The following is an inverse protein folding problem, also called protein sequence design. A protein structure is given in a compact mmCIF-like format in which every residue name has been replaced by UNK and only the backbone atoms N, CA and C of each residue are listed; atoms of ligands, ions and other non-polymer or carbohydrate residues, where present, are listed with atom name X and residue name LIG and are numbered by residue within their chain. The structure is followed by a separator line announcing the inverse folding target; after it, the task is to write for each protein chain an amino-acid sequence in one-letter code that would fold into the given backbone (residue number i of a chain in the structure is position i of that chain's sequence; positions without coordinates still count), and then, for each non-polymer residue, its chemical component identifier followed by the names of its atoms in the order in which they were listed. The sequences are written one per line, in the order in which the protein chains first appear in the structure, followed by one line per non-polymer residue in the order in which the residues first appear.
data_IF_686074706558
#
_entry.id   IF_686074706558
#
_cell.length_a   1.000
_cell.length_b   1.000
_cell.length_c   1.000
_cell.angle_alpha   90.00
_cell.angle_beta   90.00
_cell.angle_gamma   90.00
#
_symmetry.space_group_name_H-M   'P 1'
#
loop_
_entity.id
_entity.type
_entity.pdbx_description
1 polymer ?
#
# COMPACT_ATOMS: atom_id res chain seq x y z
N UNK A 1 -16.83 -11.43 -45.29
CA UNK A 1 -17.67 -11.33 -43.54
C UNK A 1 -16.63 -10.81 -42.72
N UNK A 2 -16.52 -9.38 -42.56
CA UNK A 2 -15.71 -9.02 -41.15
C UNK A 2 -16.39 -9.49 -40.00
N UNK A 3 -16.04 -10.54 -39.37
CA UNK A 3 -16.75 -10.59 -37.77
C UNK A 3 -16.02 -8.69 -37.25
N UNK A 4 -17.50 -7.86 -37.16
CA UNK A 4 -16.84 -6.77 -36.38
C UNK A 4 -17.31 -7.35 -34.67
N UNK A 5 -16.09 -8.13 -33.91
CA UNK A 5 -16.28 -8.26 -32.69
C UNK A 5 -17.13 -7.01 -32.11
N UNK A 6 -18.19 -7.02 -31.49
CA UNK A 6 -18.68 -6.13 -30.66
C UNK A 6 -17.94 -5.88 -29.52
N UNK A 7 -17.16 -5.21 -29.24
CA UNK A 7 -16.40 -5.19 -28.16
C UNK A 7 -17.73 -4.46 -27.09
N UNK A 8 -17.65 -5.43 -25.82
CA UNK A 8 -18.59 -5.11 -24.88
C UNK A 8 -18.86 -3.74 -24.54
N UNK A 9 -19.62 -3.07 -23.97
CA UNK A 9 -20.12 -1.29 -24.02
C UNK A 9 -19.46 -1.56 -22.88
N UNK A 10 -18.32 -0.15 -21.54
CA UNK A 10 -17.97 -0.11 -20.26
C UNK A 10 -18.94 -0.14 -19.74
N UNK A 11 -19.38 -0.53 -18.78
CA UNK A 11 -20.29 -0.68 -17.54
C UNK A 11 -19.18 -0.43 -16.15
N UNK A 12 -20.06 0.18 -15.34
CA UNK A 12 -19.44 0.08 -13.62
C UNK A 12 -18.56 -1.06 -13.40
N UNK A 13 -17.46 -1.46 -13.65
CA UNK A 13 -16.96 -2.67 -12.87
C UNK A 13 -16.52 -2.96 -11.37
N UNK A 14 -16.82 -3.90 -11.12
CA UNK A 14 -16.88 -4.40 -9.55
C UNK A 14 -15.30 -5.36 -9.97
N UNK A 15 -14.60 -5.45 -8.85
CA UNK A 15 -13.53 -6.57 -8.96
C UNK A 15 -13.55 -7.31 -8.01
N UNK A 16 -12.77 -8.52 -8.09
CA UNK A 16 -12.75 -9.40 -6.92
C UNK A 16 -11.66 -8.92 -6.20
N UNK A 17 -12.15 -8.67 -4.86
CA UNK A 17 -11.13 -8.55 -3.90
C UNK A 17 -9.86 -9.43 -3.78
N UNK A 18 -8.70 -9.03 -3.70
CA UNK A 18 -7.43 -10.21 -3.93
C UNK A 18 -7.21 -9.80 -2.20
N UNK A 19 -7.59 -11.02 -1.21
CA UNK A 19 -6.85 -10.61 0.73
C UNK A 19 -5.81 -11.57 0.64
N UNK A 20 -4.57 -11.11 1.27
CA UNK A 20 -3.85 -11.13 1.54
C UNK A 20 -3.40 -11.44 3.49
N UNK A 21 -2.68 -12.45 3.57
CA UNK A 21 -2.70 -12.87 5.57
C UNK A 21 -1.49 -12.42 5.06
N UNK A 22 -1.34 -11.55 6.63
CA UNK A 22 -0.26 -11.02 7.43
C UNK A 22 -0.06 -11.17 8.77
N UNK A 23 1.39 -11.61 9.00
CA UNK A 23 1.48 -11.54 10.47
C UNK A 23 0.83 -10.64 11.57
N UNK A 24 0.50 -9.50 10.72
CA UNK A 24 0.24 -8.12 11.74
C UNK A 24 -1.29 -7.90 11.57
N UNK A 25 -2.34 -9.13 10.37
CA UNK A 25 -3.66 -9.13 9.65
C UNK A 25 -4.41 -9.62 10.91
N UNK A 26 -5.22 -9.08 10.96
CA UNK A 26 -7.01 -9.38 11.81
C UNK A 26 -8.13 -9.37 11.35
N UNK A 27 -9.59 -9.54 11.88
CA UNK A 27 -10.60 -9.62 11.47
C UNK A 27 -11.72 -9.05 10.53
N UNK A 28 -11.19 -7.18 11.05
CA UNK A 28 -11.85 -6.45 10.68
C UNK A 28 -12.36 -6.08 9.19
N UNK A 29 -11.46 -6.98 8.38
CA UNK A 29 -12.05 -6.52 6.97
C UNK A 29 -12.78 -7.75 7.07
N UNK A 30 -13.32 -8.82 7.28
CA UNK A 30 -14.31 -9.61 7.33
C UNK A 30 -16.25 -9.20 8.00
N UNK A 31 -15.10 -8.40 9.58
CA UNK A 31 -16.43 -8.14 10.43
C UNK A 31 -17.01 -6.59 10.47
N UNK A 32 -16.42 -6.03 9.82
CA UNK A 32 -16.56 -4.55 9.13
C UNK A 32 -16.64 -4.11 7.72
N UNK A 33 -16.34 -4.71 7.16
CA UNK A 33 -15.87 -4.55 5.72
C UNK A 33 -16.57 -5.59 4.83
N UNK A 34 -17.11 -7.31 5.36
CA UNK A 34 -17.82 -7.88 5.16
C UNK A 34 -16.78 -8.60 3.78
N UNK A 35 -15.74 -8.38 3.96
CA UNK A 35 -14.65 -9.17 3.12
C UNK A 35 -15.09 -10.51 2.56
N UNK A 36 -14.85 -11.13 1.99
CA UNK A 36 -15.08 -13.06 1.70
C UNK A 36 -13.73 -13.41 2.32
N UNK A 37 -13.36 -13.51 3.76
CA UNK A 37 -12.59 -14.51 4.16
C UNK A 37 -12.88 -14.69 5.43
N UNK A 38 -12.28 -16.00 5.87
CA UNK A 38 -12.34 -16.80 7.17
C UNK A 38 -11.33 -16.34 7.82
N UNK A 39 -9.88 -15.95 7.18
CA UNK A 39 -8.79 -15.87 7.62
C UNK A 39 -8.69 -15.05 9.10
N UNK A 40 -8.17 -15.40 10.24
CA UNK A 40 -7.88 -14.61 11.36
C UNK A 40 -6.46 -13.82 10.80
N UNK A 41 -6.12 -13.40 10.36
CA UNK A 41 -4.67 -12.98 10.02
C UNK A 41 -5.05 -12.18 8.50
N UNK A 42 -6.36 -12.11 8.18
CA UNK A 42 -6.70 -11.40 6.60
C UNK A 42 -5.90 -9.51 7.15
N UNK A 43 -4.51 -9.05 6.97
CA UNK A 43 -4.42 -7.87 6.64
C UNK A 43 -4.70 -6.80 5.77
N UNK A 44 -4.98 -7.95 4.38
CA UNK A 44 -4.62 -6.30 3.61
C UNK A 44 -6.43 -7.10 1.75
N UNK A 45 -6.96 -6.11 1.85
CA UNK A 45 -8.10 -6.55 0.86
C UNK A 45 -7.67 -5.84 -0.32
N UNK A 46 -7.13 -6.05 -1.41
CA UNK A 46 -6.43 -5.30 -2.48
C UNK A 46 -7.83 -5.40 -3.50
N UNK A 47 -8.68 -3.90 -4.09
CA UNK A 47 -9.64 -3.46 -4.68
C UNK A 47 -9.28 -3.58 -5.81
N UNK A 48 -8.48 -2.87 -6.28
CA UNK A 48 -7.62 -2.79 -7.65
C UNK A 48 -6.29 -2.18 -7.45
N UNK A 49 -5.98 -3.51 -8.66
CA UNK A 49 -4.65 -3.39 -8.80
C UNK A 49 -3.81 -4.24 -10.02
N UNK A 50 -2.95 -3.20 -10.15
CA UNK A 50 -2.08 -3.47 -12.06
C UNK A 50 -0.77 -4.20 -11.25
N UNK A 51 -0.44 -4.69 -10.54
CA UNK A 51 0.59 -5.25 -9.57
C UNK A 51 0.78 -6.72 -10.48
N UNK A 52 2.20 -6.90 -10.75
CA UNK A 52 2.21 -7.91 -11.82
C UNK A 52 2.24 -9.54 -10.79
N UNK A 53 1.65 -10.26 -10.87
CA UNK A 53 1.08 -11.62 -10.74
C UNK A 53 -0.53 -11.89 -9.53
N UNK A 54 -0.56 -10.26 -9.18
CA UNK A 54 -1.80 -10.17 -8.53
C UNK A 54 -2.92 -9.18 -8.99
N UNK A 55 -3.13 -9.05 -10.84
CA UNK A 55 -3.25 -8.43 -11.25
C UNK A 55 -5.32 -8.47 -10.65
N UNK A 56 -6.20 -7.45 -11.18
CA UNK A 56 -7.78 -7.40 -10.47
C UNK A 56 -8.65 -8.38 -11.62
N UNK A 57 -9.52 -8.84 -11.24
CA UNK A 57 -10.25 -9.41 -12.03
C UNK A 57 -11.69 -9.26 -12.30
N UNK A 58 -12.56 -8.83 -13.40
CA UNK A 58 -13.71 -8.45 -12.82
C UNK A 58 -14.65 -9.28 -12.82
N UNK A 59 -15.54 -8.87 -11.35
CA UNK A 59 -16.15 -9.34 -10.44
C UNK A 59 -18.63 -9.60 -11.15
N UNK A 60 -18.43 -8.71 -11.83
CA UNK A 60 -19.72 -8.42 -12.54
C UNK A 60 -20.04 -8.37 -13.92
N UNK A 61 -21.39 -8.70 -14.47
CA UNK A 61 -21.93 -7.90 -15.40
C UNK A 61 -20.70 -8.69 -17.21
N UNK A 62 -20.87 -8.36 -18.38
CA UNK A 62 -20.63 -9.17 -19.49
C UNK A 62 -18.87 -9.17 -19.59
N UNK A 63 -18.20 -8.51 -18.66
CA UNK A 63 -16.68 -8.67 -18.37
C UNK A 63 -16.47 -9.35 -17.66
N UNK A 64 -17.00 -10.39 -16.41
CA UNK A 64 -16.76 -10.97 -15.39
C UNK A 64 -15.94 -12.08 -15.89
N UNK A 65 -14.76 -11.92 -15.29
CA UNK A 65 -13.87 -13.08 -15.45
C UNK A 65 -12.85 -12.34 -16.26
N UNK A 66 -12.44 -11.68 -16.71
CA UNK A 66 -11.78 -10.40 -17.34
C UNK A 66 -10.62 -9.96 -16.79
N UNK A 67 -9.03 -10.21 -17.10
CA UNK A 67 -8.37 -9.03 -16.20
C UNK A 67 -8.53 -7.70 -16.38
N UNK A 68 -7.93 -6.85 -15.16
CA UNK A 68 -7.90 -5.23 -15.49
C UNK A 68 -6.57 -4.82 -16.70
N UNK A 69 -5.66 -6.00 -16.89
CA UNK A 69 -4.15 -5.87 -17.92
C UNK A 69 -5.30 -6.07 -19.34
N UNK A 70 -6.19 -7.10 -19.52
CA UNK A 70 -7.27 -7.15 -20.44
C UNK A 70 -7.96 -6.27 -20.96
N UNK A 71 -8.52 -5.87 -20.16
CA UNK A 71 -9.41 -4.13 -20.21
C UNK A 71 -8.41 -3.14 -20.64
N UNK A 72 -7.29 -2.95 -19.62
CA UNK A 72 -6.53 -1.88 -20.79
C UNK A 72 -6.11 -1.80 -21.74
N UNK A 73 -5.46 -3.17 -22.22
CA UNK A 73 -5.63 -3.33 -23.34
C UNK A 73 -6.82 -3.03 -24.55
N UNK A 74 -7.62 -3.64 -24.34
CA UNK A 74 -8.73 -3.44 -25.26
C UNK A 74 -9.94 -2.17 -25.17
N UNK A 75 -10.29 -1.65 -24.36
CA UNK A 75 -10.40 -0.23 -23.84
C UNK A 75 -10.09 0.73 -23.94
N UNK A 76 -8.15 0.82 -23.23
CA UNK A 76 -7.32 1.76 -23.44
C UNK A 76 -7.82 3.06 -23.17
N UNK A 77 -7.55 4.37 -23.51
CA UNK A 77 -8.03 5.95 -23.44
C UNK A 77 -9.89 5.59 -22.89
N UNK A 78 -10.66 4.30 -23.36
CA UNK A 78 -12.13 4.76 -22.90
C UNK A 78 -12.31 4.45 -21.26
N UNK A 79 -11.03 3.30 -21.20
CA UNK A 79 -11.26 2.62 -19.12
C UNK A 79 -10.20 3.68 -18.77
N UNK A 80 -8.97 4.21 -19.23
CA UNK A 80 -8.41 5.17 -18.35
C UNK A 80 -8.90 6.78 -18.42
N UNK A 81 -9.34 7.20 -19.41
CA UNK A 81 -9.34 8.17 -20.07
C UNK A 81 -8.39 8.81 -20.62
N UNK A 82 -8.45 9.83 -21.79
CA UNK A 82 -7.23 10.43 -22.54
C UNK A 82 -6.06 10.95 -22.07
N UNK A 83 -5.77 11.45 -21.24
CA UNK A 83 -4.85 11.85 -20.09
C UNK A 83 -3.78 10.92 -19.28
N UNK A 84 -4.70 9.61 -18.62
CA UNK A 84 -3.71 9.13 -17.98
C UNK A 84 -3.32 8.12 -19.31
N UNK A 85 -3.79 7.53 -20.14
CA UNK A 85 -3.53 6.56 -21.21
C UNK A 85 -2.37 7.39 -21.77
N UNK A 86 -2.60 8.69 -22.35
CA UNK A 86 -1.01 9.24 -22.89
C UNK A 86 0.25 8.90 -21.64
N UNK A 87 -0.12 9.37 -20.42
CA UNK A 87 0.75 8.95 -19.33
C UNK A 87 1.16 7.62 -18.80
N UNK A 88 0.14 6.77 -18.85
CA UNK A 88 0.75 5.84 -18.24
C UNK A 88 0.46 4.41 -19.04
N UNK A 89 -0.43 4.66 -20.42
CA UNK A 89 -0.02 3.38 -21.20
C UNK A 89 -1.11 2.20 -21.17
N UNK A 90 -0.79 1.08 -20.60
CA UNK A 90 -1.42 -0.03 -20.60
C UNK A 90 -1.46 -0.25 -19.31
N UNK A 91 -1.23 0.99 -18.34
CA UNK A 91 -0.86 0.27 -17.02
C UNK A 91 -1.50 0.91 -16.07
N UNK A 92 -2.57 0.40 -15.11
CA UNK A 92 -3.13 0.98 -13.62
C UNK A 92 -2.09 1.51 -13.26
N UNK A 93 -2.07 3.30 -12.83
CA UNK A 93 -1.64 3.86 -11.84
C UNK A 93 -1.52 3.70 -10.51
N UNK A 94 -2.93 2.90 -10.19
CA UNK A 94 -3.11 3.03 -8.65
C UNK A 94 -3.22 1.70 -7.85
N UNK A 95 -2.77 1.42 -6.83
CA UNK A 95 -2.94 0.28 -6.38
C UNK A 95 -4.04 1.09 -5.00
N UNK A 96 -5.66 0.27 -4.97
CA UNK A 96 -6.34 0.72 -3.93
C UNK A 96 -6.52 -0.82 -2.83
N UNK A 97 -6.40 -0.42 -1.77
CA UNK A 97 -6.53 -1.58 -0.61
C UNK A 97 -7.36 -1.13 0.79
N UNK A 98 -7.44 -2.14 1.30
CA UNK A 98 -8.08 -1.68 2.83
C UNK A 98 -6.69 -2.22 3.58
N UNK A 99 -6.59 -2.01 4.72
CA UNK A 99 -5.30 -2.37 5.47
C UNK A 99 -6.21 -2.32 6.85
N UNK A 100 -6.58 -3.76 7.48
CA UNK A 100 -6.26 -4.14 8.91
C UNK A 100 -5.56 -4.47 9.74
N UNK A 101 -5.03 -3.63 10.70
CA UNK A 101 -3.89 -3.62 11.25
C UNK A 101 -4.48 -4.06 12.89
N UNK A 102 -4.08 -5.19 13.18
CA UNK A 102 -4.12 -5.71 14.12
C UNK A 102 -2.98 -5.85 15.29
N UNK A 103 -1.76 -5.72 14.51
CA UNK A 103 -0.29 -5.44 15.36
C UNK A 103 -0.17 -4.40 14.67
N UNK A 104 1.08 -3.49 15.22
CA UNK A 104 1.82 -3.01 14.17
C UNK A 104 2.05 -3.27 12.86
N UNK A 105 2.51 -2.28 12.31
CA UNK A 105 3.20 -2.93 10.69
C UNK A 105 4.49 -2.01 10.80
N UNK A 106 5.59 -2.78 9.96
CA UNK A 106 6.62 -2.30 10.06
C UNK A 106 6.95 -0.58 9.87
N UNK A 107 8.47 0.24 10.53
CA UNK A 107 7.81 1.34 10.38
C UNK A 107 9.03 0.87 8.73
N UNK A 108 8.74 2.11 8.12
CA UNK A 108 9.13 1.87 6.23
C UNK A 108 9.29 3.23 5.76
N UNK A 109 9.73 3.05 4.84
CA UNK A 109 9.32 4.25 3.57
C UNK A 109 9.28 3.50 2.69
N UNK A 110 9.20 4.51 1.06
CA UNK A 110 9.47 4.28 -0.27
C UNK A 110 9.87 5.28 -1.00
N UNK A 111 10.87 4.56 -1.88
CA UNK A 111 11.01 5.74 -3.04
C UNK A 111 10.09 6.34 -3.43
N UNK A 112 10.89 7.52 -4.43
CA UNK A 112 10.13 7.93 -5.31
C UNK A 112 10.82 7.30 -6.65
N UNK A 113 10.04 8.16 -7.79
CA UNK A 113 9.81 6.93 -9.19
C UNK A 113 11.57 7.00 -9.81
N UNK A 114 12.56 7.92 -9.34
CA UNK A 114 13.47 8.01 -10.05
C UNK A 114 14.43 6.54 -9.49
N UNK A 115 14.38 6.75 -7.90
CA UNK A 115 14.87 5.58 -7.23
C UNK A 115 14.44 4.23 -7.63
N UNK A 116 12.98 4.26 -7.63
CA UNK A 116 12.35 3.31 -7.71
C UNK A 116 12.63 2.79 -9.38
N UNK A 117 12.62 3.58 -10.38
CA UNK A 117 12.75 2.96 -11.51
C UNK A 117 14.24 2.60 -11.67
N UNK A 118 15.53 3.44 -10.87
CA UNK A 118 16.47 2.39 -11.19
C UNK A 118 16.73 1.48 -10.79
N UNK A 119 16.76 1.29 -9.70
CA UNK A 119 16.53 -0.26 -8.65
C UNK A 119 15.59 -0.92 -8.77
N UNK A 120 14.56 -0.78 -9.48
CA UNK A 120 13.16 -1.89 -9.09
C UNK A 120 12.59 -1.88 -10.69
N UNK A 121 12.89 -0.97 -11.42
CA UNK A 121 11.99 -0.85 -12.72
C UNK A 121 10.54 -0.98 -12.34
N UNK A 122 10.15 0.38 -11.11
CA UNK A 122 8.40 -0.24 -10.85
C UNK A 122 8.69 1.92 -10.69
N UNK A 123 7.46 1.91 -10.13
CA UNK A 123 6.99 3.89 -9.75
C UNK A 123 7.39 3.59 -8.07
N UNK A 124 7.49 4.74 -7.84
CA UNK A 124 7.62 5.47 -6.60
C UNK A 124 6.20 4.96 -5.61
N UNK A 125 6.34 5.17 -4.64
CA UNK A 125 4.88 4.93 -3.81
C UNK A 125 4.59 5.72 -2.98
N UNK A 126 4.15 6.99 -3.57
CA UNK A 126 3.13 7.93 -2.58
C UNK A 126 1.77 7.51 -2.09
N UNK A 127 1.21 7.36 -1.29
CA UNK A 127 0.12 6.86 -0.18
C UNK A 127 -0.70 7.77 0.34
N UNK A 128 -2.24 8.08 0.13
CA UNK A 128 -2.85 8.38 0.93
C UNK A 128 -3.51 7.79 1.54
N UNK A 129 -3.69 7.84 3.02
CA UNK A 129 -4.30 7.09 4.10
C UNK A 129 -5.88 7.45 4.50
N UNK A 130 -7.10 6.93 4.16
CA UNK A 130 -8.72 7.30 5.12
C UNK A 130 -8.55 6.48 6.39
N UNK A 131 -8.60 6.59 7.46
CA UNK A 131 -9.04 5.95 8.33
C UNK A 131 -10.01 5.45 8.46
N UNK A 132 -10.91 4.13 8.57
CA UNK A 132 -12.39 3.57 8.50
C UNK A 132 -12.60 3.08 9.72
N UNK A 133 -12.01 2.95 10.56
CA UNK A 133 -12.42 2.59 11.67
C UNK A 133 -10.83 2.64 12.89
N UNK A 134 -10.74 3.18 13.66
CA UNK A 134 -9.44 3.10 15.05
C UNK A 134 -9.96 2.47 15.86
N UNK A 135 -9.41 1.75 17.08
CA UNK A 135 -9.66 1.42 18.22
C UNK A 135 -9.26 2.25 18.97
N UNK A 136 -9.42 2.76 20.55
CA UNK A 136 -9.02 3.85 21.12
C UNK A 136 -7.46 3.40 21.43
N UNK A 137 -7.06 4.96 21.28
CA UNK A 137 -5.67 5.19 21.72
C UNK A 137 -4.82 4.67 20.39
N UNK A 138 -5.12 4.22 19.36
CA UNK A 138 -4.60 3.73 18.23
C UNK A 138 -4.09 5.02 17.29
N UNK A 139 -3.31 4.89 17.02
CA UNK A 139 -2.49 5.55 16.82
C UNK A 139 -1.64 5.32 14.98
N UNK A 140 -1.23 6.06 14.26
CA UNK A 140 -0.04 6.34 12.87
C UNK A 140 0.86 6.90 13.28
N UNK A 141 1.79 6.50 12.64
CA UNK A 141 3.49 6.72 12.48
C UNK A 141 3.72 7.91 11.71
N UNK A 142 3.96 8.81 10.99
CA UNK A 142 3.95 9.83 10.30
C UNK A 142 5.28 10.65 10.32
N UNK A 143 6.18 10.84 10.20
CA UNK A 143 7.77 11.33 10.02
C UNK A 143 8.14 11.11 10.85
N UNK A 144 9.19 12.26 11.67
CA UNK A 144 9.72 12.24 12.47
C UNK A 144 9.37 13.18 13.85
N UNK A 145 9.45 13.26 15.12
CA UNK A 145 9.09 14.01 16.04
C UNK A 145 9.97 15.68 16.43
N UNK A 146 11.12 15.57 15.72
CA UNK A 146 11.76 16.31 15.58
C UNK A 146 12.59 16.75 14.20
N UNK A 147 13.26 18.00 14.47
CA UNK A 147 14.36 17.84 13.57
C UNK A 147 15.46 16.75 13.09
N UNK A 148 15.52 16.25 12.07
CA UNK A 148 16.58 15.06 11.54
C UNK A 148 17.62 15.15 10.84
N UNK A 149 18.62 15.04 11.01
CA UNK A 149 19.46 14.78 10.21
C UNK A 149 19.51 12.98 10.19
N UNK A 150 20.50 12.73 8.61
CA UNK A 150 21.08 11.56 8.69
C UNK A 150 22.45 10.88 9.06
N UNK A 151 23.02 11.75 9.90
CA UNK A 151 24.17 10.96 11.08
C UNK A 151 23.25 11.57 12.62
N UNK A 152 21.99 12.15 12.58
CA UNK A 152 20.84 11.86 14.09
C UNK A 152 20.06 10.71 13.72
N UNK A 153 19.69 10.56 12.43
CA UNK A 153 18.73 9.13 12.19
C UNK A 153 19.85 7.80 12.84
N UNK A 154 21.07 7.75 11.65
CA UNK A 154 21.70 6.34 12.23
C UNK A 154 22.31 6.21 13.54
N UNK A 155 22.31 7.66 14.02
CA UNK A 155 23.23 7.15 15.75
C UNK A 155 21.50 6.49 16.58
N UNK A 156 20.55 6.79 16.20
CA UNK A 156 19.18 6.43 17.07
C UNK A 156 19.24 4.88 16.82
N UNK A 157 19.22 4.82 15.09
CA UNK A 157 19.51 3.55 14.79
C UNK A 157 20.20 2.48 15.63
N UNK A 158 21.60 2.53 15.64
CA UNK A 158 22.84 2.13 16.39
C UNK A 158 22.38 1.88 17.84
N UNK A 159 21.91 2.95 18.02
CA UNK A 159 21.58 3.11 20.15
C UNK A 159 20.17 2.64 19.91
N UNK A 160 19.58 1.90 18.98
CA UNK A 160 18.48 1.22 19.62
C UNK A 160 16.84 2.26 19.73
N UNK A 161 17.37 3.17 19.64
CA UNK A 161 16.31 4.14 19.88
C UNK A 161 15.49 4.79 19.28
N UNK A 162 15.34 4.47 17.62
CA UNK A 162 14.23 4.90 16.94
C UNK A 162 13.13 5.76 17.13
N UNK A 163 12.36 4.63 18.20
CA UNK A 163 10.81 4.29 18.39
C UNK A 163 11.02 6.29 19.09
N UNK A 164 12.13 6.79 19.60
CA UNK A 164 11.96 8.09 20.63
C UNK A 164 11.73 9.25 19.60
N UNK A 165 12.53 9.10 18.39
CA UNK A 165 12.20 9.94 17.32
C UNK A 165 11.25 10.23 16.33
N UNK A 166 10.04 9.25 16.30
CA UNK A 166 8.94 8.97 15.16
C UNK A 166 7.54 9.52 15.89
N UNK A 167 7.20 10.25 15.16
CA UNK A 167 5.98 11.12 15.09
C UNK A 167 4.63 10.05 15.56
N UNK A 168 3.95 9.83 16.53
CA UNK A 168 2.86 9.33 16.61
C UNK A 168 1.81 9.99 16.98
N UNK A 169 0.76 9.74 15.89
CA UNK A 169 -0.34 10.92 15.96
C UNK A 169 -1.62 9.71 16.22
N UNK A 170 -2.16 10.26 17.44
CA UNK A 170 -3.44 9.63 17.87
C UNK A 170 -4.78 9.52 16.95
N UNK A 171 -5.75 8.42 16.01
CA UNK A 171 -6.43 8.75 15.28
C UNK A 171 -7.55 8.03 15.72
N UNK A 172 -8.70 8.91 14.67
CA UNK A 172 -9.65 8.28 14.69
C UNK A 172 -10.47 7.78 13.17
N UNK A 173 -11.91 7.56 13.13
CA UNK A 173 -12.47 6.92 11.89
C UNK A 173 -12.64 8.99 11.09
N UNK A 174 -12.17 8.85 9.59
CA UNK A 174 -12.37 9.92 8.74
C UNK A 174 -11.07 10.74 9.09
N UNK A 175 -10.14 10.89 9.87
CA UNK A 175 -8.77 11.41 9.81
C UNK A 175 -8.11 10.87 8.32
N UNK A 176 -7.59 11.66 7.68
CA UNK A 176 -6.47 11.53 6.20
C UNK A 176 -5.30 11.76 6.31
N UNK A 177 -4.42 11.16 5.51
CA UNK A 177 -2.84 11.53 5.63
C UNK A 177 -2.49 11.20 4.18
N UNK A 178 -1.80 12.22 3.95
CA UNK A 178 -1.15 12.24 2.55
C UNK A 178 0.47 11.81 2.70
N UNK A 179 0.98 10.39 2.21
CA UNK A 179 1.98 10.13 2.83
C UNK A 179 3.01 9.97 1.51
N UNK A 180 3.96 11.31 1.95
CA UNK A 180 4.82 11.69 -0.14
C UNK A 180 6.25 10.58 0.23
N UNK A 181 6.56 10.44 -0.40
CA UNK A 181 7.64 9.10 -0.56
C UNK A 181 8.82 9.74 0.29
N UNK A 182 9.85 8.89 0.50
CA UNK A 182 10.79 9.08 1.79
C UNK A 182 10.67 9.71 3.34
N UNK A 183 9.08 9.89 3.34
CA UNK A 183 8.43 9.72 4.59
C UNK A 183 8.56 9.00 5.40
N UNK A 184 9.31 8.41 6.15
CA UNK A 184 8.81 7.91 7.37
C UNK A 184 7.94 7.55 8.05
N UNK A 185 6.98 6.02 8.00
CA UNK A 185 5.47 6.09 8.39
C UNK A 185 5.38 4.44 8.79
N UNK A 186 4.57 4.13 9.74
CA UNK A 186 4.10 2.74 10.25
C UNK A 186 2.56 3.22 10.37
N UNK A 187 1.48 2.00 10.49
CA UNK A 187 0.17 2.21 10.74
C UNK A 187 0.12 1.13 11.92
N UNK A 188 -0.34 2.10 12.94
CA UNK A 188 -0.08 1.39 14.79
C UNK A 188 -1.59 0.26 14.62
N UNK A 189 -1.37 -0.37 15.59
CA UNK A 189 -2.04 -1.96 16.06
C UNK A 189 -4.21 -1.20 16.18
N UNK A 190 -4.70 -1.24 15.87
CA UNK A 190 -6.36 -1.42 16.20
C UNK A 190 -6.82 -0.04 14.64
N UNK A 191 -6.17 -0.03 13.99
CA UNK A 191 -6.23 0.78 12.75
C UNK A 191 -6.85 -0.45 11.93
N UNK A 192 -8.13 0.47 11.40
CA UNK A 192 -8.66 -0.09 9.58
C UNK A 192 -8.62 0.96 9.01
N UNK A 193 -7.72 1.26 7.90
CA UNK A 193 -8.33 2.10 6.59
C UNK A 193 -7.72 1.66 5.30
N UNK A 194 -8.68 2.77 4.65
CA UNK A 194 -7.87 2.72 3.16
C UNK A 194 -6.79 3.16 2.56
N UNK A 195 -6.31 2.78 1.45
CA UNK A 195 -4.95 3.32 1.29
C UNK A 195 -4.98 2.93 -0.10
N UNK A 196 -5.15 4.32 -0.83
CA UNK A 196 -4.74 4.54 -2.06
C UNK A 196 -3.28 4.86 -2.34
N UNK A 197 -2.42 4.19 -3.24
CA UNK A 197 -1.06 4.54 -3.43
C UNK A 197 -0.92 4.31 -5.48
N UNK A 198 0.18 4.58 -5.53
CA UNK A 198 0.87 4.52 -6.68
C UNK A 198 0.77 2.95 -6.42
N UNK A 199 0.99 2.37 -8.05
CA UNK A 199 1.65 0.68 -8.53
C UNK A 199 2.51 0.32 -8.51
N UNK A 200 2.68 0.16 -6.85
CA UNK A 200 3.75 -0.57 -6.51
C UNK A 200 4.22 -1.39 -4.94
N UNK A 201 4.59 -2.27 -5.02
CA UNK A 201 4.38 -3.05 -3.77
C UNK A 201 5.90 -2.99 -2.84
N UNK A 202 6.76 -1.92 -3.39
CA UNK A 202 8.31 -1.82 -2.80
C UNK A 202 8.44 -1.01 -1.69
N UNK A 203 8.61 -1.69 -0.77
CA UNK A 203 8.97 -1.10 1.01
C UNK A 203 10.42 -1.39 1.43
N UNK A 204 10.74 -0.21 1.75
CA UNK A 204 12.21 -0.27 2.03
C UNK A 204 11.64 -0.17 3.86
N UNK A 205 11.75 -1.11 4.83
CA UNK A 205 11.41 -1.79 6.04
C UNK A 205 12.65 -1.19 6.78
N UNK A 206 12.56 -0.49 8.16
CA UNK A 206 13.78 0.04 8.79
C UNK A 206 13.74 -0.41 10.25
N UNK A 207 12.69 -0.87 10.22
CA UNK A 207 12.20 -1.46 12.00
C UNK A 207 11.16 -2.33 12.03
N UNK A 208 10.91 -3.42 13.05
CA UNK A 208 10.45 -3.95 12.69
C UNK A 208 9.60 -4.95 14.06
N UNK A 209 9.74 -3.70 15.10
CA UNK A 209 9.26 -4.23 16.68
C UNK A 209 10.02 -4.96 17.17
N UNK A 210 11.14 -5.64 16.49
CA UNK A 210 12.29 -6.97 16.77
C UNK A 210 11.12 -8.28 16.87
N UNK A 211 10.50 -8.17 15.91
CA UNK A 211 9.54 -9.06 15.78
C UNK A 211 10.08 -10.47 15.42
N UNK A 212 9.93 -11.91 15.45
CA UNK A 212 10.43 -12.79 14.99
C UNK A 212 8.80 -13.84 14.23
N UNK A 213 9.51 -14.77 13.47
CA UNK A 213 8.50 -15.49 13.02
C UNK A 213 8.05 -16.40 14.30
N UNK A 214 7.12 -17.37 13.84
CA UNK A 214 7.12 -19.08 14.52
C UNK A 214 9.17 -19.76 14.53
N UNK A 215 9.64 -19.47 13.47
CA UNK A 215 10.58 -20.36 13.14
C UNK A 215 11.95 -19.45 14.52
N UNK A 216 11.57 -18.15 14.88
CA UNK A 216 12.56 -17.63 15.64
C UNK A 216 13.31 -16.58 14.33
N UNK A 217 12.76 -15.99 13.51
CA UNK A 217 13.32 -15.51 12.18
C UNK A 217 13.08 -14.13 12.15
N UNK A 218 13.83 -13.06 12.23
CA UNK A 218 13.30 -11.71 12.23
C UNK A 218 13.43 -11.68 10.30
N UNK A 219 12.43 -10.68 10.24
CA UNK A 219 12.36 -9.82 8.36
C UNK A 219 13.44 -9.16 7.81
N UNK A 220 13.95 -9.16 7.07
CA UNK A 220 15.10 -8.34 6.62
C UNK A 220 14.67 -6.53 6.79
N UNK A 221 15.61 -5.99 7.15
CA UNK A 221 15.88 -4.84 7.21
C UNK A 221 16.53 -4.29 5.72
N UNK A 222 16.12 -3.10 5.44
CA UNK A 222 16.54 -2.44 4.21
C UNK A 222 17.37 -0.97 4.55
N UNK A 223 18.25 -1.06 5.87
CA UNK A 223 18.46 0.03 6.34
C UNK A 223 19.36 0.90 5.22
N UNK A 224 20.15 -0.12 4.52
CA UNK A 224 21.26 0.41 3.63
C UNK A 224 20.95 1.51 2.47
N UNK A 225 19.57 0.76 2.24
CA UNK A 225 18.98 1.41 0.49
C UNK A 225 18.38 2.25 0.78
N UNK A 226 17.73 2.58 2.00
CA UNK A 226 16.16 3.19 2.99
C UNK A 226 17.19 4.76 2.64
N UNK A 227 18.76 4.88 3.27
CA UNK A 227 19.08 5.85 3.23
C UNK A 227 19.20 7.16 1.98
N UNK A 228 19.18 6.80 0.86
CA UNK A 228 19.05 7.41 -0.27
C UNK A 228 17.63 7.69 -0.49
N UNK A 229 16.48 7.32 -0.02
CA UNK A 229 15.56 7.34 -0.49
C UNK A 229 14.57 8.06 0.78
N UNK A 230 15.37 8.38 2.03
CA UNK A 230 14.76 9.47 3.13
C UNK A 230 14.92 10.82 2.37
N UNK A 231 13.90 11.38 2.98
CA UNK A 231 13.59 12.74 3.13
C UNK A 231 13.70 13.74 4.51
N UNK A 232 14.51 13.91 5.02
CA UNK A 232 14.83 13.84 6.37
C UNK A 232 13.75 15.33 6.54
N UNK A 233 13.70 16.23 5.61
CA UNK A 233 13.37 17.42 6.19
C UNK A 233 11.66 17.57 6.44
N UNK A 234 10.91 16.17 6.13
CA UNK A 234 9.65 15.74 6.16
C UNK A 234 9.32 15.31 7.60
#
# INVERSE_FOLDING_TARGET
FWNVTHMDALYPLKFQPILNDKIWGGQKLHQILHKPTTSKNAGESWEISDVEGDTSVVANGALQGSSLNYLLETHTSDLLGEKNFRQFGTKFPLLIKFIDAKEDLSVQLHPNDQLAKARHNSFGKTEMWYVVQADPESNLIVGFNQEMTQELYLKHLEDKTLQSILNFDTVKAGDAYFIEVGRIHAIGAGVLLAEIQQTSDITYRVYDWDRVDSEGNERELHNDIALEAFDFDM
#
